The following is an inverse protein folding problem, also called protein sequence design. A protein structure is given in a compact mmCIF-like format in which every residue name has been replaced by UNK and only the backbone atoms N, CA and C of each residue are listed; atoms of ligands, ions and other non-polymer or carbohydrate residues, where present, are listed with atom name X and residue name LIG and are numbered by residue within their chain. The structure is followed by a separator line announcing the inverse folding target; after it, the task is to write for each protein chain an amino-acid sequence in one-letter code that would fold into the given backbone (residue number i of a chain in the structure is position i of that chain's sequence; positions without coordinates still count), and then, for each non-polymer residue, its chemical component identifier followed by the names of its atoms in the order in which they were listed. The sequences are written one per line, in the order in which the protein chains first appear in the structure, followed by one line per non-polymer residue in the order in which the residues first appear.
data_IF_267999865182
#
_entry.id   IF_267999865182
#
_cell.length_a   1.000
_cell.length_b   1.000
_cell.length_c   1.000
_cell.angle_alpha   90.00
_cell.angle_beta   90.00
_cell.angle_gamma   90.00
#
_symmetry.space_group_name_H-M   'P 1'
#
loop_
_entity.id
_entity.type
_entity.pdbx_description
1 polymer ?
#
# COMPACT_ATOMS: atom_id res chain seq x y z
N UNK A 1 -26.45 -28.77 -55.59
CA UNK A 1 -26.31 -30.33 -54.74
C UNK A 1 -26.47 -30.07 -53.43
N UNK A 2 -27.32 -30.61 -52.76
CA UNK A 2 -27.54 -30.26 -51.09
C UNK A 2 -26.90 -31.74 -50.23
N UNK A 3 -25.43 -31.53 -49.75
CA UNK A 3 -25.07 -32.87 -48.87
C UNK A 3 -25.39 -32.01 -47.30
N UNK A 4 -26.42 -33.14 -46.33
CA UNK A 4 -26.63 -33.13 -45.46
C UNK A 4 -25.72 -34.31 -44.76
N UNK A 5 -25.05 -33.80 -43.45
CA UNK A 5 -24.42 -34.61 -42.56
C UNK A 5 -25.00 -34.55 -41.47
N UNK A 6 -25.86 -35.84 -41.19
CA UNK A 6 -26.22 -36.01 -39.41
C UNK A 6 -25.50 -37.03 -38.92
N UNK A 7 -24.37 -36.76 -38.17
CA UNK A 7 -24.20 -38.07 -37.00
C UNK A 7 -24.01 -37.70 -35.56
N UNK A 8 -24.44 -37.69 -34.85
CA UNK A 8 -24.34 -39.08 -33.78
C UNK A 8 -23.43 -38.88 -32.88
N UNK A 9 -23.36 -38.04 -31.76
CA UNK A 9 -22.32 -38.39 -30.82
C UNK A 9 -22.76 -39.33 -29.93
N UNK A 10 -22.63 -40.15 -29.08
CA UNK A 10 -22.86 -41.20 -27.92
C UNK A 10 -22.29 -40.33 -26.61
N UNK A 11 -23.18 -40.20 -26.11
CA UNK A 11 -22.81 -39.08 -24.71
C UNK A 11 -21.85 -41.31 -23.65
N UNK A 12 -20.58 -40.70 -23.86
CA UNK A 12 -20.51 -41.88 -22.45
C UNK A 12 -20.18 -41.03 -20.80
N UNK A 13 -21.28 -41.41 -20.48
CA UNK A 13 -20.89 -41.20 -18.99
C UNK A 13 -20.07 -42.13 -18.44
N UNK A 14 -18.38 -41.61 -18.09
CA UNK A 14 -17.59 -42.38 -17.60
C UNK A 14 -17.27 -41.84 -15.98
N UNK A 15 -18.43 -42.57 -14.99
CA UNK A 15 -18.08 -42.40 -13.33
C UNK A 15 -16.92 -42.29 -13.15
N UNK A 16 -16.04 -41.85 -12.53
CA UNK A 16 -14.59 -41.78 -11.99
C UNK A 16 -14.78 -41.02 -10.92
N UNK A 17 -14.78 -42.15 -9.94
CA UNK A 17 -14.47 -41.96 -8.19
C UNK A 17 -13.26 -41.56 -8.49
N UNK A 18 -12.89 -40.56 -7.81
CA UNK A 18 -11.28 -40.41 -7.37
C UNK A 18 -11.14 -39.74 -6.05
N UNK A 19 -10.49 -40.68 -5.11
CA UNK A 19 -9.88 -40.88 -3.95
C UNK A 19 -9.72 -39.02 -3.48
N UNK A 20 -10.25 -39.20 -2.16
CA UNK A 20 -9.45 -38.27 -1.08
C UNK A 20 -8.16 -38.77 -0.81
N UNK A 21 -7.21 -37.61 -1.00
CA UNK A 21 -5.29 -37.54 -0.68
C UNK A 21 -5.20 -36.26 0.50
N UNK A 22 -5.61 -36.40 1.80
CA UNK A 22 -5.09 -35.14 1.93
C UNK A 22 -3.11 -34.92 2.16
N UNK A 23 -3.27 -33.66 1.37
CA UNK A 23 -2.23 -33.35 0.88
C UNK A 23 -2.23 -32.68 2.28
N UNK A 24 -1.27 -32.49 3.21
CA UNK A 24 -0.97 -30.90 4.51
C UNK A 24 -0.40 -29.98 2.97
N UNK A 25 -1.14 -29.19 2.31
CA UNK A 25 -0.61 -27.79 2.23
C UNK A 25 -0.10 -26.90 3.27
N UNK A 26 1.03 -26.74 3.35
CA UNK A 26 1.72 -25.86 4.16
C UNK A 26 1.74 -24.34 3.12
N UNK A 27 0.95 -23.94 4.02
CA UNK A 27 0.26 -22.66 3.90
C UNK A 27 1.61 -21.36 3.87
N UNK A 28 2.57 -21.60 3.18
CA UNK A 28 3.59 -20.61 3.04
C UNK A 28 3.11 -19.09 3.64
N UNK A 29 2.86 -19.01 4.61
CA UNK A 29 2.32 -17.51 4.98
C UNK A 29 3.54 -16.53 4.18
N UNK A 30 2.83 -16.34 2.84
CA UNK A 30 3.19 -14.87 2.28
C UNK A 30 3.15 -13.73 3.57
N UNK A 31 3.76 -12.81 3.88
CA UNK A 31 3.15 -11.99 4.93
C UNK A 31 2.15 -11.39 4.02
N UNK A 32 1.12 -11.58 3.99
CA UNK A 32 0.06 -10.08 3.66
C UNK A 32 -0.63 -9.24 4.32
N UNK A 33 0.12 -8.26 4.03
CA UNK A 33 -0.81 -7.59 4.97
C UNK A 33 -1.99 -7.25 4.95
N UNK A 34 -2.71 -7.44 6.27
CA UNK A 34 -4.05 -7.62 6.46
C UNK A 34 -4.61 -6.79 5.72
N UNK A 35 -5.52 -7.13 5.02
CA UNK A 35 -6.78 -6.02 4.52
C UNK A 35 -8.34 -6.06 5.49
N UNK A 36 -8.34 -5.54 5.85
CA UNK A 36 -9.96 -5.29 6.60
C UNK A 36 -9.70 -4.50 7.50
N UNK A 37 -10.56 -2.94 8.19
CA UNK A 37 -10.04 -2.23 8.46
C UNK A 37 -8.97 -0.96 8.57
N UNK A 38 -9.34 0.26 7.69
CA UNK A 38 -8.33 1.07 7.81
C UNK A 38 -6.82 1.38 7.45
N UNK A 39 -6.03 0.45 7.47
CA UNK A 39 -4.79 -0.19 7.11
C UNK A 39 -4.63 0.52 5.39
N UNK A 40 -4.95 1.52 5.00
CA UNK A 40 -4.60 1.61 3.32
C UNK A 40 -3.19 1.72 3.50
N UNK A 41 -2.33 1.34 2.19
CA UNK A 41 -0.83 1.24 2.10
C UNK A 41 -0.18 2.09 3.08
N UNK A 42 0.94 2.20 3.41
CA UNK A 42 1.86 3.40 4.18
C UNK A 42 2.42 4.04 2.75
N UNK A 43 2.41 3.85 1.90
CA UNK A 43 3.21 4.28 0.74
C UNK A 43 1.92 4.09 -0.76
N UNK A 44 1.72 5.43 -1.27
CA UNK A 44 0.45 5.71 -1.88
C UNK A 44 1.24 6.20 -2.85
N UNK A 45 0.83 5.61 -4.49
CA UNK A 45 1.12 6.60 -5.25
C UNK A 45 -0.29 7.19 -5.64
N UNK A 46 0.01 8.11 -6.15
CA UNK A 46 -1.20 9.10 -6.68
C UNK A 46 -0.85 9.24 -8.54
N UNK A 47 -2.11 9.46 -9.40
CA UNK A 47 -1.67 9.70 -10.42
C UNK A 47 -2.90 10.05 -11.54
N UNK A 48 -2.83 9.30 -12.73
CA UNK A 48 -4.04 9.41 -13.65
C UNK A 48 -3.93 8.11 -14.42
N UNK A 49 -5.23 7.40 -14.11
CA UNK A 49 -5.73 6.35 -14.87
C UNK A 49 -6.76 6.19 -15.89
N UNK A 50 -6.12 5.75 -17.26
CA UNK A 50 -6.87 5.75 -18.36
C UNK A 50 -7.25 4.35 -18.80
N UNK A 51 -8.31 4.42 -18.76
CA UNK A 51 -9.30 2.95 -19.34
C UNK A 51 -9.46 2.74 -20.64
N UNK A 52 -9.65 1.49 -21.09
CA UNK A 52 -9.49 1.31 -22.14
C UNK A 52 -10.65 1.73 -23.49
N UNK A 53 -12.04 2.65 -22.24
CA UNK A 53 -13.21 3.26 -22.89
C UNK A 53 -12.76 4.66 -23.08
N UNK A 54 -11.37 4.88 -22.87
CA UNK A 54 -10.69 6.30 -22.80
C UNK A 54 -10.90 7.19 -21.67
N UNK A 55 -11.60 6.76 -20.29
CA UNK A 55 -12.66 7.62 -19.26
C UNK A 55 -10.79 7.66 -18.72
N UNK A 56 -10.75 9.07 -18.23
CA UNK A 56 -9.77 9.51 -16.97
C UNK A 56 -9.92 9.79 -15.82
N UNK A 57 -9.31 9.12 -14.76
CA UNK A 57 -9.81 9.28 -13.09
C UNK A 57 -8.32 9.33 -12.56
N UNK A 58 -8.90 10.27 -11.74
CA UNK A 58 -7.72 10.85 -10.72
C UNK A 58 -7.94 9.30 -9.69
N UNK A 59 -6.50 9.19 -9.65
CA UNK A 59 -6.55 8.11 -8.51
C UNK A 59 -5.49 7.99 -7.62
N UNK A 60 -5.43 8.07 -6.66
CA UNK A 60 -4.88 7.58 -5.07
C UNK A 60 -4.75 5.70 -4.35
N UNK A 61 -3.72 5.94 -3.50
CA UNK A 61 -3.81 4.62 -3.22
C UNK A 61 -3.41 3.49 -3.28
N UNK A 62 -2.83 3.25 -4.86
CA UNK A 62 -2.65 2.75 -5.70
C UNK A 62 -2.06 1.32 -5.40
N UNK A 63 -2.19 -0.12 -5.60
CA UNK A 63 -1.29 -0.85 -5.77
C UNK A 63 -1.90 -2.23 -7.13
N UNK A 64 -0.80 -2.93 -7.04
CA UNK A 64 -0.58 -4.06 -7.92
C UNK A 64 -0.26 -5.56 -7.46
N UNK A 65 -1.27 -6.25 -7.64
CA UNK A 65 -1.23 -7.22 -6.96
C UNK A 65 -1.09 -7.50 -5.25
N UNK A 66 -1.69 -6.29 -4.73
CA UNK A 66 -1.59 -5.92 -2.92
C UNK A 66 -0.31 -5.19 -3.26
N UNK A 67 0.68 -5.15 -4.08
CA UNK A 67 1.87 -5.06 -4.00
C UNK A 67 2.25 -2.97 -3.95
N UNK A 68 2.90 -2.18 -3.34
CA UNK A 68 3.22 -1.32 -3.37
C UNK A 68 4.27 -0.23 -3.88
N UNK A 69 5.32 -1.33 -3.83
CA UNK A 69 6.52 -0.28 -4.09
C UNK A 69 6.96 -1.59 -4.82
N UNK A 70 7.80 -2.84 -4.71
CA UNK A 70 8.13 -3.38 -6.15
C UNK A 70 7.32 -4.41 -6.92
N UNK A 71 7.14 -3.80 -7.62
CA UNK A 71 6.07 -4.90 -8.31
C UNK A 71 7.33 -5.80 -9.18
N UNK A 72 7.37 -7.33 -9.04
CA UNK A 72 7.44 -8.10 -9.62
C UNK A 72 7.04 -8.67 -10.91
N UNK A 73 7.64 -8.49 -12.34
CA UNK A 73 7.50 -8.90 -13.41
C UNK A 73 8.49 -9.41 -14.34
N UNK A 74 8.15 -9.78 -15.18
CA UNK A 74 9.28 -10.77 -15.93
C UNK A 74 9.13 -10.59 -17.58
N UNK A 75 10.41 -10.75 -17.90
CA UNK A 75 11.14 -10.67 -18.82
C UNK A 75 10.04 -11.72 -20.44
N UNK A 76 9.62 -11.04 -21.56
CA UNK A 76 9.30 -12.10 -22.33
C UNK A 76 9.85 -13.08 -23.01
N UNK A 77 9.87 -14.17 -22.58
CA UNK A 77 10.62 -15.13 -23.06
C UNK A 77 11.32 -15.32 -24.53
N UNK A 78 11.64 -16.18 -24.85
CA UNK A 78 11.78 -16.14 -26.21
C UNK A 78 11.42 -17.14 -27.05
N UNK A 79 11.16 -18.40 -25.68
CA UNK A 79 10.58 -19.15 -26.09
C UNK A 79 9.46 -19.98 -25.40
N UNK A 80 8.32 -20.51 -25.53
CA UNK A 80 7.15 -21.15 -25.15
C UNK A 80 7.50 -21.64 -24.37
N UNK A 81 7.96 -22.50 -24.17
CA UNK A 81 8.62 -23.37 -23.35
C UNK A 81 9.01 -23.20 -22.17
N UNK A 82 9.61 -21.85 -21.93
CA UNK A 82 10.51 -21.46 -20.88
C UNK A 82 9.28 -20.83 -19.88
N UNK A 83 9.52 -20.89 -18.70
CA UNK A 83 9.06 -20.64 -17.76
C UNK A 83 9.42 -18.55 -17.08
N UNK A 84 8.88 -17.57 -17.48
CA UNK A 84 8.92 -16.59 -17.06
C UNK A 84 9.06 -15.97 -15.64
N UNK A 85 9.04 -17.13 -15.10
CA UNK A 85 9.05 -17.02 -13.57
C UNK A 85 10.87 -16.84 -13.31
N UNK A 86 11.46 -17.44 -14.06
CA UNK A 86 12.80 -17.76 -13.77
C UNK A 86 13.34 -16.50 -14.19
N UNK A 87 13.16 -15.51 -14.52
CA UNK A 87 13.83 -14.36 -14.89
C UNK A 87 12.91 -13.18 -15.13
N UNK A 88 12.57 -13.03 -13.29
CA UNK A 88 11.85 -12.34 -11.82
C UNK A 88 12.84 -11.10 -12.20
N UNK A 89 12.47 -9.71 -12.81
CA UNK A 89 13.01 -8.27 -12.11
C UNK A 89 12.37 -7.35 -11.63
N UNK A 90 12.60 -6.81 -10.27
CA UNK A 90 11.15 -5.93 -9.49
C UNK A 90 11.22 -4.85 -10.29
N UNK A 91 10.52 -3.54 -10.27
CA UNK A 91 10.52 -2.70 -10.48
C UNK A 91 9.96 -1.73 -9.66
N UNK A 92 10.64 -0.54 -9.30
CA UNK A 92 10.53 0.25 -8.32
C UNK A 92 9.09 1.44 -8.97
N UNK A 93 8.19 1.42 -8.06
CA UNK A 93 7.02 2.36 -8.92
C UNK A 93 7.46 3.49 -8.66
N UNK A 94 8.30 4.17 -7.46
CA UNK A 94 9.17 5.67 -7.67
C UNK A 94 9.89 5.82 -8.42
N UNK A 95 10.38 5.13 -9.29
CA UNK A 95 11.49 5.47 -10.67
C UNK A 95 10.28 5.62 -12.10
N UNK A 96 8.85 4.68 -11.83
CA UNK A 96 8.22 4.55 -13.05
C UNK A 96 7.66 5.91 -13.28
N UNK A 97 7.33 5.97 -14.00
CA UNK A 97 6.64 7.31 -14.52
C UNK A 97 5.23 7.11 -15.28
N UNK A 98 5.49 5.56 -16.08
CA UNK A 98 3.73 5.43 -16.55
C UNK A 98 4.02 4.42 -16.67
N UNK A 99 2.70 3.33 -16.73
CA UNK A 99 2.88 2.03 -17.17
C UNK A 99 1.62 1.96 -17.94
N UNK A 100 1.67 1.15 -19.33
CA UNK A 100 0.85 1.00 -20.62
C UNK A 100 0.82 -0.46 -20.79
N UNK A 101 -0.70 -0.65 -21.35
CA UNK A 101 -1.13 -1.93 -22.09
C UNK A 101 -1.04 -1.47 -23.38
N UNK A 102 0.07 -2.41 -24.26
CA UNK A 102 -0.33 -2.49 -25.73
C UNK A 102 -1.08 -2.98 -26.05
N UNK A 103 -1.49 -2.03 -27.18
CA UNK A 103 -3.30 -2.58 -27.44
C UNK A 103 -3.02 -3.02 -29.50
N UNK A 104 -3.19 -4.35 -29.96
CA UNK A 104 -3.23 -4.64 -31.00
C UNK A 104 -3.87 -3.81 -31.91
N UNK A 105 -4.03 -2.35 -32.84
CA UNK A 105 -5.00 -2.27 -33.49
C UNK A 105 -6.60 -2.01 -33.02
N UNK A 106 -5.93 -1.02 -31.78
CA UNK A 106 -6.99 -0.58 -30.97
C UNK A 106 -8.21 -1.70 -29.95
N UNK A 107 -8.25 -3.17 -30.68
CA UNK A 107 -9.20 -3.41 -30.20
C UNK A 107 -8.46 -4.89 -28.86
N UNK A 108 -6.97 -5.05 -28.45
CA UNK A 108 -7.00 -6.21 -27.67
C UNK A 108 -5.43 -6.01 -26.93
N UNK A 109 -5.46 -6.49 -25.60
CA UNK A 109 -4.47 -6.33 -24.61
C UNK A 109 -3.68 -7.40 -25.41
N UNK A 110 -2.35 -6.99 -25.75
CA UNK A 110 -1.48 -8.18 -25.79
C UNK A 110 -1.15 -9.22 -24.53
N UNK A 111 -1.19 -10.41 -24.90
CA UNK A 111 -1.49 -12.00 -23.94
C UNK A 111 -0.72 -12.68 -24.18
N UNK A 112 -0.14 -13.31 -23.44
CA UNK A 112 0.66 -14.80 -23.82
C UNK A 112 0.29 -15.89 -22.78
N UNK A 113 0.48 -17.18 -23.31
CA UNK A 113 0.16 -18.11 -22.29
C UNK A 113 1.59 -19.06 -22.18
N UNK A 114 2.07 -18.89 -21.20
CA UNK A 114 3.27 -20.11 -20.88
C UNK A 114 3.20 -21.09 -19.84
N UNK A 115 3.55 -22.24 -20.04
CA UNK A 115 2.66 -23.08 -19.24
C UNK A 115 1.32 -23.13 -18.35
N UNK A 116 0.20 -23.13 -19.46
CA UNK A 116 -0.87 -22.88 -19.11
C UNK A 116 -1.71 -21.96 -18.26
N UNK A 117 -0.26 -20.77 -17.46
CA UNK A 117 -0.78 -19.99 -16.75
C UNK A 117 -0.85 -18.16 -18.33
N UNK A 118 -1.45 -17.37 -18.06
CA UNK A 118 -1.70 -16.48 -18.61
C UNK A 118 -0.94 -15.26 -18.11
N UNK A 119 -0.61 -14.40 -19.07
CA UNK A 119 0.10 -13.00 -18.83
C UNK A 119 -0.06 -12.09 -19.70
N UNK A 120 -0.31 -11.21 -19.03
CA UNK A 120 -0.35 -10.10 -20.22
C UNK A 120 0.96 -9.05 -20.29
N UNK A 121 0.88 -8.07 -21.11
CA UNK A 121 2.30 -7.56 -21.62
C UNK A 121 1.99 -6.09 -20.74
N UNK A 122 2.80 -5.67 -20.26
CA UNK A 122 3.09 -3.59 -20.18
C UNK A 122 4.69 -3.59 -20.40
N UNK A 123 4.17 -1.92 -20.88
CA UNK A 123 5.23 -1.39 -21.14
C UNK A 123 5.36 -0.26 -20.23
N UNK A 124 6.79 -0.09 -19.53
CA UNK A 124 7.08 0.39 -18.46
C UNK A 124 8.15 1.67 -18.78
N UNK A 125 7.56 2.83 -18.85
CA UNK A 125 8.38 4.74 -19.10
C UNK A 125 8.91 4.81 -17.44
N UNK A 126 10.31 4.52 -17.21
CA UNK A 126 10.53 5.15 -16.17
C UNK A 126 10.99 7.01 -16.05
N UNK A 127 11.14 6.96 -14.84
CA UNK A 127 10.88 8.64 -14.88
C UNK A 127 12.20 9.57 -15.52
N UNK A 128 13.45 8.85 -15.18
CA UNK A 128 14.51 9.31 -15.75
C UNK A 128 15.12 9.02 -17.22
N UNK A 129 13.98 7.82 -17.46
CA UNK A 129 14.79 7.89 -18.93
C UNK A 129 13.06 7.75 -19.76
N UNK A 130 12.39 8.97 -20.08
CA UNK A 130 10.94 8.84 -20.44
C UNK A 130 10.69 8.80 -22.32
N UNK A 131 12.22 8.18 -22.71
CA UNK A 131 12.43 7.60 -23.84
C UNK A 131 12.42 6.00 -23.99
N UNK A 132 13.03 5.69 -23.40
CA UNK A 132 12.82 4.21 -23.24
C UNK A 132 11.74 3.55 -22.52
N UNK A 133 11.62 2.55 -23.52
CA UNK A 133 9.99 1.55 -23.22
C UNK A 133 10.64 0.31 -22.79
N UNK A 134 10.36 -0.30 -21.55
CA UNK A 134 10.87 -1.31 -20.93
C UNK A 134 9.66 -2.25 -20.85
N UNK A 135 9.49 -3.62 -22.26
CA UNK A 135 8.58 -4.34 -22.29
C UNK A 135 8.51 -5.49 -21.25
N UNK A 136 7.86 -5.66 -20.35
CA UNK A 136 7.36 -7.38 -19.63
C UNK A 136 7.04 -7.39 -19.29
N UNK A 137 6.02 -8.85 -19.15
CA UNK A 137 5.09 -9.55 -18.75
C UNK A 137 4.51 -9.67 -17.00
N UNK A 138 2.97 -9.57 -16.89
CA UNK A 138 2.76 -10.04 -15.50
C UNK A 138 2.03 -10.53 -15.97
N UNK A 139 1.54 -11.64 -14.57
CA UNK A 139 0.22 -12.56 -14.42
C UNK A 139 -0.98 -12.10 -14.78
N UNK A 140 -1.87 -12.26 -15.68
CA UNK A 140 -3.02 -11.67 -15.89
C UNK A 140 -4.36 -12.14 -14.59
N UNK A 141 -4.02 -12.78 -13.35
CA UNK A 141 -4.35 -12.87 -12.48
C UNK A 141 -4.28 -11.55 -11.09
N UNK A 142 -3.07 -11.00 -11.32
CA UNK A 142 -3.09 -9.78 -10.99
C UNK A 142 -4.07 -8.22 -11.42
N UNK A 143 -4.63 -7.93 -10.37
CA UNK A 143 -5.21 -6.87 -10.46
C UNK A 143 -4.66 -5.51 -10.03
N UNK A 144 -5.24 -4.41 -10.59
CA UNK A 144 -4.77 -2.53 -9.92
C UNK A 144 -5.68 -2.70 -9.14
N UNK A 145 -5.48 -1.65 -8.24
CA UNK A 145 -6.35 -1.68 -6.90
C UNK A 145 -6.30 -0.55 -6.75
N UNK A 146 -6.61 1.04 -6.29
CA UNK A 146 -6.91 1.93 -6.25
C UNK A 146 -8.07 2.71 -6.01
N UNK A 147 -8.07 3.80 -5.09
CA UNK A 147 -9.07 4.72 -4.73
C UNK A 147 -9.16 5.67 -5.75
N UNK A 148 -10.31 5.72 -6.56
CA UNK A 148 -11.04 7.10 -7.43
C UNK A 148 -11.35 8.24 -6.71
N UNK A 149 -10.94 9.63 -6.96
CA UNK A 149 -10.95 10.93 -6.36
C UNK A 149 -11.83 11.39 -7.40
N UNK A 150 -13.25 11.58 -6.79
CA UNK A 150 -14.60 12.04 -7.61
C UNK A 150 -15.20 13.27 -6.83
N UNK A 151 -14.60 14.15 -6.70
CA UNK A 151 -14.64 15.96 -5.92
C UNK A 151 -14.65 15.01 -4.37
N UNK A 152 -15.25 15.21 -3.27
CA UNK A 152 -15.12 14.96 -1.93
C UNK A 152 -15.21 13.82 -1.80
N UNK A 153 -15.46 12.87 -2.44
CA UNK A 153 -15.68 10.89 -2.69
C UNK A 153 -14.16 10.65 -3.03
N UNK A 154 -13.86 9.49 -1.88
CA UNK A 154 -13.13 8.46 -2.24
C UNK A 154 -13.54 6.78 -2.84
N UNK A 155 -13.37 6.11 -3.83
CA UNK A 155 -14.80 5.10 -4.28
C UNK A 155 -13.21 4.20 -4.44
N UNK A 156 -12.73 3.03 -3.53
CA UNK A 156 -12.17 1.81 -3.71
C UNK A 156 -12.48 1.33 -5.00
N UNK A 157 -11.55 0.89 -6.02
CA UNK A 157 -11.87 0.12 -6.96
C UNK A 157 -10.88 -0.58 -7.55
N UNK A 158 -11.32 -2.01 -7.60
CA UNK A 158 -10.64 -3.13 -8.60
C UNK A 158 -10.59 -3.01 -10.14
N UNK A 159 -9.32 -3.28 -10.77
CA UNK A 159 -9.46 -3.56 -12.18
C UNK A 159 -8.78 -4.54 -12.51
N UNK A 160 -8.76 -5.35 -13.54
CA UNK A 160 -7.99 -6.11 -14.37
C UNK A 160 -6.75 -5.26 -15.50
N UNK A 161 -5.55 -5.49 -15.33
CA UNK A 161 -5.01 -4.74 -16.39
C UNK A 161 -5.09 -4.84 -17.95
N UNK A 162 -6.44 -5.77 -17.96
CA UNK A 162 -6.86 -5.54 -19.16
C UNK A 162 -7.54 -4.83 -19.60
N UNK A 163 -8.25 -4.04 -18.64
CA UNK A 163 -9.12 -2.82 -18.70
C UNK A 163 -8.50 -1.56 -18.61
N UNK A 164 -7.04 -1.41 -18.46
CA UNK A 164 -6.14 -0.57 -18.15
C UNK A 164 -5.61 -0.34 -19.40
N UNK A 165 -5.96 0.89 -20.14
CA UNK A 165 -5.08 1.65 -20.93
C UNK A 165 -3.58 2.29 -20.92
N UNK A 166 -3.22 2.89 -19.57
CA UNK A 166 -2.61 3.37 -19.27
C UNK A 166 -2.66 4.05 -17.57
N UNK A 167 -1.71 4.19 -16.77
CA UNK A 167 -1.72 4.35 -15.48
C UNK A 167 0.12 5.72 -15.48
N UNK A 168 -0.39 6.56 -15.07
CA UNK A 168 0.44 7.48 -14.92
C UNK A 168 0.71 8.13 -13.53
N UNK A 169 2.11 7.57 -13.05
CA UNK A 169 2.70 8.18 -11.78
C UNK A 169 2.89 9.61 -11.72
N UNK A 170 2.44 10.44 -10.54
CA UNK A 170 2.75 11.98 -10.65
C UNK A 170 3.20 11.90 -9.51
N UNK A 171 3.09 11.91 -8.36
CA UNK A 171 3.67 11.50 -7.23
C UNK A 171 3.52 10.38 -6.60
N UNK A 172 4.47 10.31 -5.59
CA UNK A 172 5.07 9.14 -4.54
C UNK A 172 5.57 9.42 -3.56
N UNK A 173 4.43 8.96 -2.17
CA UNK A 173 4.57 9.50 -1.03
C UNK A 173 6.05 8.46 -0.42
N UNK A 174 6.85 8.93 -0.29
CA UNK A 174 7.58 8.24 0.70
C UNK A 174 7.87 8.57 2.32
N UNK A 175 7.68 7.76 3.06
CA UNK A 175 6.95 7.64 4.04
C UNK A 175 8.31 8.05 5.05
N UNK A 176 9.72 8.65 4.71
CA UNK A 176 10.60 9.04 5.64
C UNK A 176 9.95 10.06 6.35
N UNK A 177 9.20 11.14 6.37
CA UNK A 177 8.88 12.12 7.08
C UNK A 177 7.87 11.47 8.54
N UNK A 178 6.96 10.47 7.97
CA UNK A 178 5.96 9.95 9.21
C UNK A 178 6.80 9.64 10.58
N UNK A 179 7.75 8.47 10.13
CA UNK A 179 8.76 7.66 11.17
C UNK A 179 9.50 8.63 11.67
N UNK A 180 10.43 9.70 10.94
CA UNK A 180 11.09 10.83 11.80
C UNK A 180 10.34 11.10 12.52
N UNK A 181 9.03 11.88 12.54
CA UNK A 181 8.25 12.79 13.48
C UNK A 181 7.50 11.89 14.12
N UNK A 182 6.84 10.51 13.82
CA UNK A 182 6.64 9.91 15.34
C UNK A 182 7.84 9.66 16.10
N UNK A 183 8.92 9.59 15.61
CA UNK A 183 10.34 9.36 16.31
C UNK A 183 10.63 10.67 17.34
N UNK A 184 10.68 11.36 16.89
CA UNK A 184 10.82 13.33 17.22
C UNK A 184 9.68 13.22 18.46
N UNK A 185 8.20 13.09 18.04
CA UNK A 185 7.23 12.92 18.96
C UNK A 185 7.54 12.57 19.71
N UNK A 186 7.90 11.50 19.87
CA UNK A 186 8.00 10.41 20.99
C UNK A 186 9.41 10.65 22.10
N UNK A 187 10.50 10.86 21.13
CA UNK A 187 11.69 12.11 22.08
C UNK A 187 11.03 13.33 22.60
N UNK A 188 10.04 14.15 22.32
CA UNK A 188 9.97 14.88 22.34
C UNK A 188 8.76 15.60 24.07
N UNK A 189 8.24 13.85 23.72
CA UNK A 189 7.05 12.84 24.99
C UNK A 189 8.01 12.68 25.77
N UNK A 190 8.74 11.91 25.54
CA UNK A 190 9.60 11.86 26.93
C UNK A 190 10.63 12.72 27.47
N UNK A 191 11.30 13.65 26.57
CA UNK A 191 12.07 14.74 27.42
C UNK A 191 10.93 15.52 28.15
N UNK A 192 9.71 16.04 27.69
CA UNK A 192 8.69 16.87 28.02
C UNK A 192 8.47 15.98 29.64
N UNK A 193 8.21 14.86 29.63
CA UNK A 193 7.88 13.74 30.86
C UNK A 193 9.14 13.99 32.04
N UNK A 194 10.41 13.61 31.23
CA UNK A 194 11.83 13.43 32.33
C UNK A 194 11.66 14.97 33.11
N UNK A 195 11.00 16.34 32.35
CA UNK A 195 11.28 17.74 32.65
C UNK A 195 10.04 17.89 33.94
N UNK A 196 9.23 17.07 33.62
CA UNK A 196 8.02 17.34 34.39
C UNK A 196 8.36 16.41 36.10
N UNK A 197 8.94 15.23 35.68
CA UNK A 197 9.43 14.51 36.77
C UNK A 197 10.21 15.39 37.90
N UNK A 198 10.97 15.79 36.91
CA UNK A 198 12.07 17.14 37.54
C UNK A 198 11.43 17.85 38.39
N UNK A 199 10.77 18.96 37.74
CA UNK A 199 10.10 19.72 38.79
C UNK A 199 8.74 19.73 39.53
N UNK A 200 8.25 18.48 39.46
CA UNK A 200 7.61 17.84 40.39
C UNK A 200 8.37 17.23 41.31
N UNK A 201 9.58 16.39 41.92
CA UNK A 201 10.13 16.27 42.40
C UNK A 201 10.85 17.85 43.15
N UNK A 202 11.25 19.10 42.62
CA UNK A 202 11.65 20.11 43.28
C UNK A 202 10.79 20.61 43.93
N UNK A 203 9.45 20.59 43.75
CA UNK A 203 8.01 21.36 44.55
C UNK A 203 7.86 20.42 45.68
N UNK A 204 8.29 19.43 45.72
CA UNK A 204 7.99 18.54 47.02
C UNK A 204 8.98 18.52 47.63
N UNK A 205 10.45 18.76 47.10
CA UNK A 205 11.57 18.97 47.75
C UNK A 205 11.16 20.15 49.29
N UNK A 206 10.49 21.78 48.00
CA UNK A 206 10.38 23.13 48.44
C UNK A 206 9.10 23.22 49.47
N UNK A 207 8.09 21.95 49.41
CA UNK A 207 7.47 22.12 50.25
C UNK A 207 7.18 21.29 51.52
N UNK A 208 8.84 20.85 51.47
CA UNK A 208 9.29 20.14 52.51
C UNK A 208 9.86 20.92 53.42
N UNK A 209 10.33 22.28 53.07
CA UNK A 209 11.21 23.38 54.04
C UNK A 209 10.45 24.14 54.66
N UNK A 210 11.08 25.38 55.32
CA UNK A 210 10.56 26.30 56.29
C UNK A 210 9.61 27.53 55.24
N UNK A 211 8.23 27.58 55.43
CA UNK A 211 7.61 28.50 54.35
C UNK A 211 7.81 29.63 54.95
N UNK A 212 7.95 30.73 54.31
CA UNK A 212 7.62 32.00 54.46
C UNK A 212 6.15 32.20 53.53
N UNK A 213 5.27 33.28 53.64
CA UNK A 213 4.31 33.99 52.41
C UNK A 213 5.09 33.88 51.54
N UNK A 214 6.46 34.72 51.12
CA UNK A 214 6.87 35.22 50.24
C UNK A 214 7.20 33.32 49.07
N UNK A 215 7.74 32.50 49.82
CA UNK A 215 8.00 31.12 48.96
C UNK A 215 6.66 30.68 48.76
N UNK A 216 5.61 30.58 49.74
CA UNK A 216 4.52 30.18 49.15
C UNK A 216 3.70 30.70 47.75
N UNK A 217 3.76 32.05 47.93
CA UNK A 217 3.51 32.62 46.17
C UNK A 217 4.35 31.97 45.53
N UNK A 218 5.19 32.06 45.27
CA UNK A 218 6.64 31.32 44.42
C UNK A 218 6.09 29.78 44.09
N UNK A 219 5.78 29.40 44.87
CA UNK A 219 5.78 27.67 44.91
C UNK A 219 4.41 27.50 44.43
N UNK A 220 3.74 28.36 44.64
CA UNK A 220 2.28 28.29 43.79
C UNK A 220 2.01 28.94 42.58
N UNK A 221 2.66 29.99 42.22
CA UNK A 221 3.01 30.22 40.68
C UNK A 221 4.31 29.24 40.02
N UNK A 222 4.84 28.53 40.88
CA UNK A 222 5.66 27.34 40.18
C UNK A 222 4.86 25.77 39.79
N UNK A 223 3.89 25.86 40.59
CA UNK A 223 2.82 24.61 40.37
C UNK A 223 2.02 24.91 39.29
N UNK A 224 1.32 26.29 38.96
CA UNK A 224 0.76 26.51 37.80
C UNK A 224 1.51 26.25 36.81
N UNK A 225 2.98 26.71 36.49
CA UNK A 225 3.33 26.40 35.47
C UNK A 225 4.05 25.64 34.60
N UNK A 226 3.89 24.25 36.29
CA UNK A 226 4.45 22.92 35.82
C UNK A 226 3.06 22.33 35.26
N UNK A 227 2.25 22.96 35.86
CA UNK A 227 0.90 21.76 35.42
C UNK A 227 0.38 22.27 34.03
N UNK A 228 0.29 23.34 33.61
CA UNK A 228 0.62 24.08 32.11
C UNK A 228 1.53 23.35 30.97
N UNK A 229 2.87 22.81 31.61
CA UNK A 229 3.42 22.16 31.08
C UNK A 229 3.36 21.08 30.52
N UNK A 230 2.55 20.24 32.00
CA UNK A 230 2.36 18.45 32.11
C UNK A 230 0.82 17.98 31.71
N UNK A 231 0.19 18.64 31.23
CA UNK A 231 -1.59 18.34 30.46
C UNK A 231 -1.65 17.31 30.47
N UNK A 232 -0.27 16.95 29.40
CA UNK A 232 -0.74 15.88 28.60
C UNK A 232 0.03 14.84 28.17
N UNK A 233 -0.39 13.73 28.99
CA UNK A 233 0.17 12.58 28.88
C UNK A 233 1.06 11.95 30.80
N UNK A 234 0.76 12.53 31.83
CA UNK A 234 0.77 11.26 32.82
C UNK A 234 0.30 10.99 33.83
N UNK A 235 0.03 9.62 33.86
CA UNK A 235 -1.20 9.14 34.80
C UNK A 235 -1.23 9.64 35.92
N UNK A 236 -0.36 10.21 36.33
CA UNK A 236 -0.71 10.32 38.24
C UNK A 236 -0.12 12.39 38.52
N UNK A 237 -1.53 12.94 38.06
CA UNK A 237 -1.62 14.51 38.27
C UNK A 237 -2.00 14.24 39.91
N UNK A 238 -1.02 15.21 40.40
CA UNK A 238 -1.77 16.31 41.97
C UNK A 238 -2.62 17.29 41.08
N UNK A 239 -4.03 17.25 41.66
CA UNK A 239 -4.85 17.84 41.32
C UNK A 239 -4.92 19.29 40.86
N UNK A 240 -4.20 19.75 39.73
CA UNK A 240 -4.17 21.14 39.52
C UNK A 240 -5.32 22.17 39.99
N UNK A 241 -4.97 23.26 40.77
CA UNK A 241 -5.75 23.92 41.36
C UNK A 241 -6.77 24.55 40.22
N UNK A 242 -8.19 23.97 39.99
CA UNK A 242 -9.36 24.63 39.02
C UNK A 242 -9.72 26.14 39.23
N UNK A 243 -8.99 26.93 38.49
CA UNK A 243 -9.28 28.58 38.82
C UNK A 243 -10.88 28.74 38.88
#
# INVERSE_FOLDING_TARGET
MKKTYSAWYKSSWMTTALVCMGGLLSIQSSKNSDIVTDNKPRINFAGELITILGEKLQVENCTIGGLYRQIPVYALPKDADIDPVIDTTFIDLDQVKQIRTPFDDGSKPQSYTFKKRPFNEIIVIMNNDAKSEHHYILEATRKFMCQVIDGDKRLDREMSFLALKSITITSFKKHEDQYTQKLENQKHSAAKAATCSKALDTIKELESGPQNKEMADKLNSLKNSVCLLCQDGVPQQPTCPIK
#
